data_IF_537915800917
#
_entry.id   IF_537915800917
#
_cell.length_a   1.000
_cell.length_b   1.000
_cell.length_c   1.000
_cell.angle_alpha   90.00
_cell.angle_beta   90.00
_cell.angle_gamma   90.00
#
_symmetry.space_group_name_H-M   'P 1'
#
loop_
_entity.id
_entity.type
_entity.pdbx_description
1 polymer ?
#
# COMPACT_ATOMS: atom_id res chain seq x y z
N UNK A 1 7.71 17.88 -15.91
CA UNK A 1 6.87 17.29 -14.40
C UNK A 1 7.66 16.08 -13.52
N UNK A 2 7.85 16.94 -12.42
CA UNK A 2 9.21 16.08 -11.66
C UNK A 2 8.45 14.91 -10.42
N UNK A 3 7.36 14.25 -10.90
CA UNK A 3 6.75 12.71 -10.51
C UNK A 3 7.83 12.28 -10.51
N UNK A 4 7.75 10.92 -9.58
CA UNK A 4 8.53 9.40 -10.18
C UNK A 4 7.69 8.58 -10.75
N UNK A 5 8.99 7.52 -11.33
CA UNK A 5 8.07 6.86 -12.58
C UNK A 5 7.13 5.89 -11.91
N UNK A 6 6.67 4.59 -12.61
CA UNK A 6 5.61 4.30 -12.38
C UNK A 6 6.07 2.82 -11.16
N UNK A 7 7.31 2.66 -11.50
CA UNK A 7 7.78 1.68 -11.05
C UNK A 7 8.50 1.85 -9.60
N UNK A 8 8.94 3.41 -9.44
CA UNK A 8 9.64 4.04 -8.16
C UNK A 8 8.17 4.14 -7.49
N UNK A 9 7.29 4.40 -7.77
CA UNK A 9 5.67 5.04 -7.01
C UNK A 9 5.37 3.57 -6.16
N UNK A 10 5.35 2.35 -7.27
CA UNK A 10 4.90 1.06 -6.64
C UNK A 10 5.66 0.56 -5.43
N UNK A 11 7.16 0.46 -5.78
CA UNK A 11 8.43 -0.09 -4.95
C UNK A 11 8.46 1.01 -3.61
N UNK A 12 7.65 2.37 -3.74
CA UNK A 12 8.17 3.25 -2.19
C UNK A 12 6.86 2.64 -1.78
N UNK A 13 5.91 2.30 -2.14
CA UNK A 13 4.33 1.74 -1.43
C UNK A 13 4.74 0.55 -0.95
N UNK A 14 5.78 -0.29 -1.25
CA UNK A 14 6.17 -1.25 -0.48
C UNK A 14 6.91 -1.43 0.38
N UNK A 15 7.94 -0.07 0.08
CA UNK A 15 8.95 0.33 1.36
C UNK A 15 8.45 0.66 2.26
N UNK A 16 7.24 2.02 2.52
CA UNK A 16 6.62 2.49 3.92
C UNK A 16 6.12 1.44 4.54
N UNK A 17 5.11 0.28 3.82
CA UNK A 17 4.56 -0.94 4.78
C UNK A 17 5.56 -1.30 5.25
N UNK A 18 6.73 -1.95 4.59
CA UNK A 18 7.38 -2.56 5.20
C UNK A 18 8.49 -2.03 6.29
N UNK A 19 8.60 -0.43 5.89
CA UNK A 19 9.41 0.29 7.11
C UNK A 19 7.84 0.53 8.63
N UNK A 20 7.45 1.01 8.05
CA UNK A 20 6.30 1.07 9.36
C UNK A 20 5.67 -0.25 10.26
N UNK A 21 5.69 -1.95 9.21
CA UNK A 21 5.69 -2.58 10.44
C UNK A 21 6.67 -3.32 10.87
N UNK A 22 8.05 -2.80 10.44
CA UNK A 22 9.15 -3.28 10.96
C UNK A 22 9.39 -2.56 12.73
N UNK A 23 8.60 -0.67 12.36
CA UNK A 23 8.51 -0.47 13.64
C UNK A 23 7.60 -1.35 14.89
N UNK A 24 6.11 -1.24 14.52
CA UNK A 24 5.24 -1.61 15.50
C UNK A 24 4.68 -3.21 15.18
N UNK A 25 5.31 -3.94 14.26
CA UNK A 25 4.77 -5.46 14.33
C UNK A 25 5.96 -6.58 13.23
N UNK A 26 7.33 -6.26 13.99
CA UNK A 26 8.12 -7.08 12.96
C UNK A 26 7.93 -8.37 12.66
N UNK A 27 7.50 -8.67 13.56
CA UNK A 27 6.79 -10.27 13.32
C UNK A 27 6.32 -10.76 11.83
N UNK A 28 5.59 -9.30 11.15
CA UNK A 28 4.73 -10.07 9.83
C UNK A 28 5.88 -9.10 8.81
N UNK A 29 7.11 -9.16 8.76
CA UNK A 29 7.99 -8.21 7.79
C UNK A 29 8.73 -9.11 8.26
N UNK A 30 9.45 -9.88 8.57
CA UNK A 30 10.30 -10.78 8.52
C UNK A 30 10.67 -11.49 7.03
N UNK A 31 11.87 -10.73 6.77
CA UNK A 31 12.24 -11.42 5.35
C UNK A 31 11.79 -10.55 3.88
N UNK A 32 11.35 -9.43 4.18
CA UNK A 32 10.80 -8.35 3.35
C UNK A 32 12.56 -7.45 3.14
N UNK A 33 12.64 -7.68 1.83
CA UNK A 33 13.79 -6.54 1.63
C UNK A 33 13.30 -5.22 1.46
N UNK A 34 14.19 -4.31 1.50
CA UNK A 34 13.59 -2.81 1.17
C UNK A 34 14.11 -2.85 -0.72
N UNK A 35 13.00 -2.18 -1.37
CA UNK A 35 13.48 -2.12 -2.76
C UNK A 35 14.29 -1.18 -2.72
N UNK A 36 15.16 -0.79 -3.47
CA UNK A 36 16.06 0.34 -3.70
C UNK A 36 15.64 1.26 -4.75
N UNK A 37 15.68 2.60 -4.63
CA UNK A 37 14.79 3.27 -5.43
C UNK A 37 15.51 3.78 -6.82
N UNK A 38 17.12 2.80 -7.32
CA UNK A 38 17.36 2.66 -8.72
C UNK A 38 16.96 1.06 -8.97
N UNK A 39 16.04 0.69 -8.24
CA UNK A 39 15.83 -0.99 -8.56
C UNK A 39 15.76 -1.28 -9.97
N UNK A 40 15.80 -1.91 -10.53
CA UNK A 40 15.57 -2.47 -12.52
C UNK A 40 14.15 -3.20 -11.87
N UNK A 41 13.32 -3.39 -10.98
CA UNK A 41 12.84 -5.29 -10.76
C UNK A 41 11.80 -4.90 -11.95
N UNK A 42 11.53 -6.17 -12.14
CA UNK A 42 10.26 -6.59 -13.74
C UNK A 42 9.22 -5.99 -12.68
N UNK A 43 8.29 -5.06 -13.27
CA UNK A 43 6.39 -5.05 -12.68
C UNK A 43 6.23 -6.19 -11.83
N UNK A 44 6.80 -7.26 -12.85
CA UNK A 44 6.19 -8.70 -11.79
C UNK A 44 6.59 -9.09 -10.39
N UNK A 45 7.70 -8.62 -10.36
CA UNK A 45 7.93 -8.54 -8.93
C UNK A 45 7.65 -7.45 -8.16
N UNK A 46 7.65 -6.49 -8.76
CA UNK A 46 7.17 -5.20 -8.15
C UNK A 46 5.40 -5.71 -7.12
N UNK A 47 4.52 -6.23 -8.50
CA UNK A 47 3.23 -6.98 -8.30
C UNK A 47 3.33 -7.73 -7.05
N UNK A 48 4.32 -9.29 -7.42
CA UNK A 48 4.56 -9.84 -5.95
C UNK A 48 4.79 -9.06 -4.87
N UNK A 49 5.81 -7.96 -4.50
CA UNK A 49 5.80 -7.23 -3.29
C UNK A 49 5.11 -6.50 -2.77
N UNK A 50 4.33 -6.12 -3.37
CA UNK A 50 2.58 -5.37 -2.72
C UNK A 50 2.28 -6.22 -2.36
N UNK A 51 1.61 -7.75 -2.76
CA UNK A 51 0.54 -8.37 -2.81
C UNK A 51 1.13 -8.92 -1.16
N UNK A 52 2.67 -9.09 -1.51
CA UNK A 52 2.83 -9.91 0.04
C UNK A 52 3.02 -8.27 1.39
N UNK A 53 3.52 -7.41 0.93
CA UNK A 53 3.40 -6.65 1.82
C UNK A 53 2.06 -6.04 2.29
N UNK A 54 0.62 -5.72 0.98
CA UNK A 54 -0.70 -5.83 1.86
C UNK A 54 -0.96 -6.88 2.16
N UNK A 55 -0.35 -8.17 2.28
CA UNK A 55 -0.95 -9.22 3.05
C UNK A 55 -0.58 -9.23 4.80
N UNK A 56 0.70 -9.01 4.91
CA UNK A 56 1.39 -7.86 6.13
C UNK A 56 0.61 -6.90 6.74
N UNK A 57 0.25 -6.05 5.89
CA UNK A 57 -0.44 -4.98 6.69
C UNK A 57 -2.30 -5.23 7.27
N UNK A 58 -2.40 -6.18 6.25
CA UNK A 58 -3.63 -7.01 6.94
C UNK A 58 -3.89 -7.66 7.73
N UNK A 59 -2.84 -9.11 8.42
CA UNK A 59 -2.49 -9.34 9.14
C UNK A 59 -2.47 -9.10 10.75
N UNK A 60 -1.04 -7.83 10.23
CA UNK A 60 -0.89 -6.96 11.48
C UNK A 60 -2.06 -5.82 12.12
N UNK A 61 -2.70 -5.64 11.26
CA UNK A 61 -4.40 -5.27 11.64
C UNK A 61 -5.05 -5.98 12.54
N UNK A 62 -5.22 -7.08 11.72
CA UNK A 62 -6.13 -8.18 12.61
C UNK A 62 -5.46 -8.44 13.89
N UNK A 63 -4.10 -8.52 14.16
CA UNK A 63 -3.59 -8.91 15.47
C UNK A 63 -3.52 -8.05 16.07
N UNK A 64 -3.24 -6.33 15.83
CA UNK A 64 -3.20 -5.09 16.53
C UNK A 64 -4.66 -5.27 17.00
N UNK A 65 -5.98 -5.40 16.11
CA UNK A 65 -7.04 -4.98 16.84
C UNK A 65 -7.31 -6.27 17.61
N UNK A 66 -7.24 -7.22 17.68
CA UNK A 66 -7.15 -8.36 18.48
C UNK A 66 -6.65 -8.43 19.68
N UNK A 67 -5.41 -7.80 19.82
CA UNK A 67 -4.80 -7.24 21.40
C UNK A 67 -5.32 -6.19 22.04
N UNK A 68 -5.70 -5.55 21.23
CA UNK A 68 -6.26 -4.29 21.88
C UNK A 68 -4.75 -2.82 22.21
N UNK A 69 -5.58 -1.73 22.36
CA UNK A 69 -4.60 -0.58 22.40
C UNK A 69 -3.40 -0.14 21.47
N UNK A 70 -2.74 0.58 21.85
CA UNK A 70 -1.88 1.02 20.63
C UNK A 70 -0.54 0.04 20.24
N UNK A 71 0.00 0.20 19.28
CA UNK A 71 0.33 -0.63 18.13
C UNK A 71 1.78 0.36 18.41
N UNK A 72 3.11 -0.07 18.98
CA UNK A 72 4.08 0.61 19.41
C UNK A 72 5.07 -0.34 18.96
N UNK A 73 6.25 0.08 18.78
CA UNK A 73 7.55 -0.03 18.77
C UNK A 73 8.41 1.07 18.63
N UNK A 74 9.60 0.96 18.24
CA UNK A 74 10.93 1.52 18.25
C UNK A 74 11.07 2.90 18.00
N UNK A 75 10.31 3.81 16.99
CA UNK A 75 9.93 5.23 16.41
C UNK A 75 9.08 5.39 16.12
N UNK A 76 7.96 4.70 16.12
CA UNK A 76 6.27 4.78 15.52
C UNK A 76 5.31 4.54 16.44
N UNK A 77 4.33 5.06 17.22
CA UNK A 77 3.03 4.83 18.02
C UNK A 77 2.02 5.36 17.19
N UNK A 78 0.73 4.53 16.62
CA UNK A 78 -0.58 4.17 16.42
C UNK A 78 -1.14 4.36 17.91
N UNK A 79 -2.20 4.74 18.12
CA UNK A 79 -2.58 5.26 19.69
C UNK A 79 -3.98 4.00 19.51
N UNK A 80 -4.05 3.77 17.89
CA UNK A 80 -5.43 2.48 17.66
C UNK A 80 -4.92 1.81 16.09
N UNK A 81 -4.91 0.60 16.08
CA UNK A 81 -4.80 -0.08 15.10
C UNK A 81 -5.74 0.51 13.76
N UNK A 82 -6.31 1.20 13.92
CA UNK A 82 -7.30 2.01 12.77
C UNK A 82 -6.63 3.33 12.42
N UNK A 83 -5.75 3.62 13.18
CA UNK A 83 -4.63 4.87 12.73
C UNK A 83 -3.68 4.00 11.68
N UNK A 84 -2.96 3.36 11.91
CA UNK A 84 -2.45 2.84 11.16
C UNK A 84 -2.70 2.09 9.96
N UNK A 85 -4.39 1.76 9.39
CA UNK A 85 -4.20 1.33 7.88
C UNK A 85 -5.15 2.40 7.74
N UNK A 86 -5.76 3.56 8.40
CA UNK A 86 -5.47 5.10 7.68
C UNK A 86 -4.68 5.20 6.95
N UNK A 87 -3.79 5.59 7.70
CA UNK A 87 -2.58 5.84 6.96
C UNK A 87 -1.83 5.09 5.98
N UNK A 88 -2.02 4.24 5.84
CA UNK A 88 -1.93 2.78 4.95
C UNK A 88 -2.86 3.59 3.22
N UNK A 89 -3.89 3.33 3.87
CA UNK A 89 -4.92 3.82 3.00
C UNK A 89 -4.84 5.39 2.57
N UNK A 90 -4.47 6.44 3.18
CA UNK A 90 -4.17 7.62 2.67
C UNK A 90 -2.88 7.82 1.19
N UNK A 91 -1.83 7.32 2.06
CA UNK A 91 -0.83 7.35 1.59
C UNK A 91 -0.46 6.42 0.12
N UNK A 92 -1.33 5.33 0.69
CA UNK A 92 -1.73 4.71 -1.16
C UNK A 92 -2.27 5.38 -2.07
N UNK A 93 -3.45 5.79 -1.29
CA UNK A 93 -4.51 6.89 -2.75
C UNK A 93 -3.97 8.05 -2.68
N UNK A 94 -2.51 8.72 -2.28
CA UNK A 94 -1.69 9.57 -2.64
C UNK A 94 -1.31 9.02 -3.95
N UNK A 95 -0.18 7.70 -3.67
CA UNK A 95 0.48 7.21 -5.05
C UNK A 95 -0.37 6.99 -6.36
N UNK A 96 -1.56 6.41 -5.81
CA UNK A 96 -2.68 5.88 -6.93
C UNK A 96 -2.96 6.96 -7.50
N UNK A 97 -3.26 8.31 -7.35
CA UNK A 97 -3.55 9.20 -7.91
C UNK A 97 -2.40 9.75 -8.73
N UNK A 98 -1.35 9.56 -8.27
CA UNK A 98 0.25 10.65 -8.88
C UNK A 98 0.24 9.08 -10.04
N UNK A 99 -0.23 7.90 -10.08
CA UNK A 99 -0.16 6.93 -10.99
C UNK A 99 -1.35 7.26 -12.48
N UNK A 100 -2.71 7.23 -11.98
CA UNK A 100 -3.62 7.66 -12.88
C UNK A 100 -3.65 8.71 -13.45
N UNK A 101 -2.64 9.93 -12.83
CA UNK A 101 -2.75 11.25 -13.20
C UNK A 101 -1.36 10.94 -14.60
N UNK A 102 -0.57 10.05 -14.32
CA UNK A 102 0.43 10.00 -15.02
C UNK A 102 0.04 8.82 -16.64
N UNK A 103 -0.51 8.18 -16.19
CA UNK A 103 -1.83 7.29 -17.26
C UNK A 103 -2.72 8.04 -18.49
N UNK A 104 -3.49 9.01 -17.59
CA UNK A 104 -4.06 9.85 -18.05
C UNK A 104 -2.95 10.52 -19.28
N UNK A 105 -2.14 11.43 -18.65
CA UNK A 105 -1.23 12.53 -19.37
C UNK A 105 -0.78 11.70 -21.00
N UNK A 106 -0.49 10.45 -20.50
CA UNK A 106 0.06 9.52 -21.56
C UNK A 106 -0.96 8.70 -22.74
N UNK A 107 -2.54 9.15 -22.47
CA UNK A 107 -3.28 8.66 -23.11
C UNK A 107 -3.56 6.81 -22.75
N UNK A 108 -3.36 6.61 -21.21
CA UNK A 108 -3.16 5.39 -21.05
C UNK A 108 -4.24 5.42 -19.51
N UNK A 109 -5.16 6.21 -19.77
CA UNK A 109 -5.86 6.09 -18.48
C UNK A 109 -6.96 4.69 -18.90
N UNK A 110 -6.88 4.44 -17.29
CA UNK A 110 -8.17 2.76 -17.41
C UNK A 110 -9.60 3.78 -17.91
N UNK A 111 -10.48 2.52 -18.21
CA UNK A 111 -11.43 2.36 -18.49
C UNK A 111 -12.55 2.49 -17.31
N UNK A 112 -13.49 3.39 -17.02
CA UNK A 112 -14.17 3.52 -15.80
C UNK A 112 -14.55 2.38 -15.29
N UNK A 113 -15.15 1.48 -16.40
CA UNK A 113 -15.98 -0.07 -16.04
C UNK A 113 -14.75 -0.95 -15.20
N UNK A 114 -13.09 -0.99 -15.70
CA UNK A 114 -12.14 -1.19 -15.60
C UNK A 114 -11.86 -0.49 -13.78
N UNK A 115 -12.30 0.61 -13.54
CA UNK A 115 -11.96 0.78 -12.52
C UNK A 115 -12.67 0.89 -11.22
N UNK A 116 -14.35 0.35 -11.86
CA UNK A 116 -15.19 0.17 -10.53
C UNK A 116 -15.10 -1.24 -10.38
N UNK A 117 -14.36 -2.14 -11.06
CA UNK A 117 -14.20 -3.55 -10.91
C UNK A 117 -12.94 -3.77 -10.19
N UNK A 118 -11.87 -2.73 -10.18
CA UNK A 118 -10.41 -3.23 -9.41
C UNK A 118 -9.76 -2.16 -8.99
N UNK A 119 -10.45 -1.01 -8.61
CA UNK A 119 -10.29 0.47 -7.64
C UNK A 119 -11.44 -0.01 -6.74
N UNK A 120 -12.73 0.48 -6.88
CA UNK A 120 -14.06 1.02 -6.29
C UNK A 120 -14.24 -0.05 -5.72
N UNK A 121 -14.37 -1.23 -6.46
CA UNK A 121 -15.42 -2.80 -5.88
C UNK A 121 -14.69 -3.17 -4.76
N UNK A 122 -12.93 -2.88 -4.78
CA UNK A 122 -12.19 -3.20 -3.56
C UNK A 122 -12.75 -3.02 -2.57
N UNK A 123 -13.56 -1.64 -2.06
CA UNK A 123 -13.89 -0.84 -0.97
C UNK A 123 -15.29 -0.77 -0.49
N UNK A 124 -16.07 -0.79 -1.89
CA UNK A 124 -17.40 -0.87 -1.73
C UNK A 124 -18.04 -2.08 -2.23
N UNK A 125 -19.57 -2.53 -2.01
CA UNK A 125 -20.36 -3.78 -2.47
C UNK A 125 -21.54 -2.58 -2.58
N UNK A 126 -21.72 -2.88 -3.89
CA UNK A 126 -23.13 -2.09 -4.95
C UNK A 126 -23.53 -2.78 -5.29
N UNK A 127 -25.07 -3.13 -4.30
CA UNK A 127 -26.72 -3.38 -5.11
C UNK A 127 -27.49 -3.16 -5.62
N UNK A 128 -27.81 -2.99 -6.97
CA UNK A 128 -29.11 -2.49 -7.15
C UNK A 128 -29.94 -3.25 -7.94
N UNK A 129 -31.06 -2.90 -7.01
CA UNK A 129 -32.45 -3.79 -7.23
C UNK A 129 -32.96 -3.56 -8.31
#
# INVERSE_FOLDING_TARGET
PSSWTLDRQLAHVHNTRTYFLSQIAPEFVAGFDEIADDSDLPLSELKMALASSGKAVSAALASGLAAGGPMQGGYVTYENPVLFVQHMIWHEGWHAGQIFLALRENGQEPAEDWEEANVWGVWRTESWE
#
